data_IF_839370696815
#
_entry.id   IF_839370696815
#
_cell.length_a   1.000
_cell.length_b   1.000
_cell.length_c   1.000
_cell.angle_alpha   90.00
_cell.angle_beta   90.00
_cell.angle_gamma   90.00
#
_symmetry.space_group_name_H-M   'P 1'
#
loop_
_entity.id
_entity.type
_entity.pdbx_description
1 polymer ?
#
# COMPACT_ATOMS: atom_id res chain seq x y z
N UNK A 1 -91.53 -4.86 -10.69
CA UNK A 1 -90.59 -3.44 -11.66
C UNK A 1 -89.76 -2.98 -10.32
N UNK A 2 -88.33 -3.41 -10.78
CA UNK A 2 -87.16 -2.83 -11.22
C UNK A 2 -87.24 -1.71 -11.12
N UNK A 3 -85.44 -1.80 -11.09
CA UNK A 3 -83.95 -0.83 -10.60
C UNK A 3 -84.39 0.59 -9.93
N UNK A 4 -83.01 1.06 -9.75
CA UNK A 4 -81.71 1.09 -9.61
C UNK A 4 -81.26 2.30 -8.57
N UNK A 5 -80.33 2.01 -7.80
CA UNK A 5 -79.05 1.77 -7.82
C UNK A 5 -77.92 2.50 -6.81
N UNK A 6 -77.28 1.66 -5.97
CA UNK A 6 -75.88 1.73 -6.40
C UNK A 6 -75.25 2.55 -4.81
N UNK A 7 -74.63 2.09 -3.82
CA UNK A 7 -73.63 2.39 -3.72
C UNK A 7 -72.17 2.79 -3.76
N UNK A 8 -72.02 4.09 -3.04
CA UNK A 8 -70.69 4.78 -3.49
C UNK A 8 -69.41 4.11 -2.57
N UNK A 9 -68.74 2.99 -3.19
CA UNK A 9 -67.52 2.16 -2.11
C UNK A 9 -66.44 3.14 -2.73
N UNK A 10 -65.77 4.03 -1.41
CA UNK A 10 -64.34 4.75 -1.68
C UNK A 10 -63.55 4.24 -1.97
N UNK A 11 -62.90 3.81 -3.40
CA UNK A 11 -61.59 3.00 -3.30
C UNK A 11 -60.62 3.87 -2.82
N UNK A 12 -59.42 2.87 -1.80
CA UNK A 12 -58.49 3.66 -1.26
C UNK A 12 -57.27 3.19 -2.66
N UNK A 13 -56.40 4.35 -2.86
CA UNK A 13 -55.31 4.05 -3.90
C UNK A 13 -54.11 3.50 -3.09
N UNK A 14 -54.24 2.45 -4.43
CA UNK A 14 -52.86 1.50 -4.40
C UNK A 14 -51.79 2.20 -4.72
N UNK A 15 -50.63 1.97 -3.90
CA UNK A 15 -49.38 2.39 -3.61
C UNK A 15 -48.85 1.19 -4.28
N UNK A 16 -48.25 0.62 -5.49
CA UNK A 16 -47.35 0.11 -6.04
C UNK A 16 -45.68 0.86 -5.49
N UNK A 17 -45.48 -0.58 -4.78
CA UNK A 17 -43.99 0.06 -4.21
C UNK A 17 -43.14 -0.48 -4.82
N UNK A 18 -42.55 -0.16 -6.40
CA UNK A 18 -41.00 -0.61 -6.94
C UNK A 18 -40.28 -0.57 -6.66
N UNK A 19 -39.64 -1.88 -5.96
CA UNK A 19 -38.27 -2.53 -5.67
C UNK A 19 -37.62 -1.65 -6.58
N UNK A 20 -36.32 -0.75 -6.49
CA UNK A 20 -35.61 -0.48 -7.70
C UNK A 20 -34.64 -1.11 -7.12
N UNK A 21 -34.21 -2.08 -8.02
CA UNK A 21 -32.88 -2.81 -8.54
C UNK A 21 -31.73 -2.00 -7.53
N UNK A 22 -30.85 -2.37 -6.81
CA UNK A 22 -29.36 -1.97 -6.50
C UNK A 22 -28.58 -2.01 -8.05
N UNK A 23 -28.51 -1.61 -8.72
CA UNK A 23 -27.68 -1.59 -9.66
C UNK A 23 -27.01 -0.24 -9.95
N UNK A 24 -25.90 0.44 -9.79
CA UNK A 24 -25.18 1.74 -10.24
C UNK A 24 -23.96 1.68 -9.08
N UNK A 25 -24.33 1.21 -8.05
CA UNK A 25 -23.06 1.73 -6.37
C UNK A 25 -21.88 0.55 -7.11
N UNK A 26 -22.22 -0.63 -7.37
CA UNK A 26 -20.95 -1.64 -7.71
C UNK A 26 -20.28 -1.53 -9.10
N UNK A 27 -20.82 -0.66 -9.54
CA UNK A 27 -19.99 -0.45 -10.88
C UNK A 27 -19.03 0.73 -10.80
N UNK A 28 -19.57 1.55 -9.92
CA UNK A 28 -18.56 2.53 -9.68
C UNK A 28 -17.15 2.74 -8.54
N UNK A 29 -17.35 1.51 -7.43
CA UNK A 29 -16.56 1.19 -6.88
C UNK A 29 -15.42 0.47 -7.65
N UNK A 30 -16.18 -0.26 -8.92
CA UNK A 30 -14.93 -0.92 -9.54
C UNK A 30 -13.68 -0.24 -10.45
N UNK A 31 -14.60 0.47 -10.68
CA UNK A 31 -13.69 1.69 -12.16
C UNK A 31 -12.88 2.44 -11.04
N UNK A 32 -13.38 2.77 -9.94
CA UNK A 32 -12.47 3.98 -9.16
C UNK A 32 -11.24 3.15 -8.67
N UNK A 33 -11.54 1.70 -8.12
CA UNK A 33 -10.00 0.65 -7.99
C UNK A 33 -9.42 0.83 -9.15
N UNK A 34 -9.79 0.21 -10.02
CA UNK A 34 -9.03 0.35 -11.75
C UNK A 34 -8.04 1.46 -11.95
N UNK A 35 -8.95 2.46 -11.81
CA UNK A 35 -8.16 3.37 -11.93
C UNK A 35 -6.93 4.50 -11.53
N UNK A 36 -7.19 4.11 -10.01
CA UNK A 36 -5.94 4.09 -9.36
C UNK A 36 -4.89 2.83 -9.13
N UNK A 37 -5.49 2.09 -9.51
CA UNK A 37 -4.58 0.76 -9.12
C UNK A 37 -4.54 0.33 -7.80
N UNK A 38 -5.51 0.17 -7.25
CA UNK A 38 -5.56 0.30 -5.64
C UNK A 38 -6.09 -1.33 -4.81
N UNK A 39 -5.06 -2.51 -4.75
CA UNK A 39 -5.96 -3.46 -4.81
C UNK A 39 -5.88 -3.66 -3.02
N UNK A 40 -6.32 -4.01 -2.35
CA UNK A 40 -6.45 -4.15 -0.94
C UNK A 40 -5.82 -5.48 -0.29
N UNK A 41 -4.29 -5.65 0.15
CA UNK A 41 -3.43 -6.43 0.91
C UNK A 41 -4.15 -7.72 1.69
N UNK A 42 -4.06 -8.75 1.26
CA UNK A 42 -4.46 -9.65 2.79
C UNK A 42 -3.77 -9.56 3.83
N UNK A 43 -4.61 -10.22 5.08
CA UNK A 43 -3.34 -9.77 6.27
C UNK A 43 -2.47 -10.68 6.27
N UNK A 44 -2.87 -11.80 5.89
CA UNK A 44 -1.61 -12.83 5.72
C UNK A 44 -0.28 -13.03 4.38
N UNK A 45 -0.57 -11.67 3.67
CA UNK A 45 0.31 -10.77 2.73
C UNK A 45 0.86 -10.39 3.40
N UNK A 46 -0.09 -9.10 4.12
CA UNK A 46 0.92 -7.97 4.99
C UNK A 46 1.62 -8.60 6.21
N UNK A 47 1.34 -9.50 6.96
CA UNK A 47 1.96 -10.50 8.08
C UNK A 47 3.45 -10.80 7.64
N UNK A 48 3.34 -11.47 6.37
CA UNK A 48 4.30 -12.25 5.30
C UNK A 48 5.14 -10.82 5.06
N UNK A 49 4.91 -10.01 4.42
CA UNK A 49 5.72 -8.57 4.05
C UNK A 49 6.47 -7.87 5.40
N UNK A 50 5.63 -7.89 6.25
CA UNK A 50 6.21 -7.26 7.55
C UNK A 50 7.35 -7.92 8.35
N UNK A 51 6.70 -9.40 8.03
CA UNK A 51 7.93 -10.44 8.72
C UNK A 51 9.24 -10.54 7.82
N UNK A 52 9.35 -10.08 6.45
CA UNK A 52 10.56 -9.97 5.60
C UNK A 52 11.36 -9.13 7.04
N UNK A 53 11.46 -8.23 7.35
CA UNK A 53 12.16 -7.09 7.84
C UNK A 53 13.04 -8.23 9.24
N UNK A 54 14.12 -7.13 9.10
CA UNK A 54 15.13 -7.71 10.59
C UNK A 54 14.73 -7.31 11.92
N UNK A 55 14.96 -7.38 12.38
CA UNK A 55 15.20 -6.75 13.77
C UNK A 55 14.85 -4.69 13.50
N UNK A 56 13.40 -4.82 14.54
CA UNK A 56 13.06 -3.67 14.65
C UNK A 56 13.72 -2.59 15.65
N UNK A 57 13.92 -1.34 15.36
CA UNK A 57 14.33 -0.80 16.27
C UNK A 57 13.67 -0.23 17.01
N UNK A 58 14.33 0.35 18.68
CA UNK A 58 13.03 0.93 19.82
C UNK A 58 12.24 1.63 19.25
N UNK A 59 12.35 2.69 18.51
CA UNK A 59 11.77 3.96 18.00
C UNK A 59 11.80 3.49 16.14
N UNK A 60 10.63 2.84 16.27
CA UNK A 60 10.26 2.70 14.39
C UNK A 60 9.57 3.91 13.78
N UNK A 61 10.29 4.36 12.71
CA UNK A 61 9.77 5.76 12.16
C UNK A 61 9.22 5.39 11.15
N UNK A 62 7.73 4.59 10.77
CA UNK A 62 7.21 3.89 9.46
C UNK A 62 7.05 4.99 8.60
N UNK A 63 7.35 5.45 7.40
CA UNK A 63 6.31 5.33 6.34
C UNK A 63 5.55 4.17 5.93
N UNK A 64 4.09 4.86 5.47
CA UNK A 64 3.23 3.66 4.42
C UNK A 64 3.46 4.23 3.17
N UNK A 65 3.56 4.52 1.97
CA UNK A 65 3.47 5.45 1.01
C UNK A 65 1.65 5.30 0.26
N UNK A 66 1.91 4.34 0.99
CA UNK A 66 0.30 3.96 -0.20
C UNK A 66 -0.71 3.15 0.87
N UNK A 67 -0.95 3.64 1.83
CA UNK A 67 -1.08 2.93 3.04
C UNK A 67 -2.63 2.30 2.81
N UNK A 68 -3.54 2.50 1.96
CA UNK A 68 -4.67 2.25 1.39
C UNK A 68 -5.46 2.25 2.77
N UNK A 69 -6.24 0.80 3.16
CA UNK A 69 -7.26 0.59 4.21
C UNK A 69 -6.04 0.66 5.90
N UNK A 70 -4.97 0.53 5.32
CA UNK A 70 -3.69 0.49 6.60
C UNK A 70 -2.86 -1.08 6.80
N UNK A 71 -3.74 -2.30 5.87
CA UNK A 71 -2.99 -3.77 6.23
C UNK A 71 -1.57 -3.64 6.37
N UNK A 72 -1.05 -3.30 5.87
CA UNK A 72 0.64 -3.12 6.51
C UNK A 72 1.57 -2.50 7.53
N UNK A 73 0.60 -1.62 7.76
CA UNK A 73 0.94 -0.29 8.88
C UNK A 73 0.46 -1.06 10.06
N UNK A 74 -0.73 -2.38 10.15
CA UNK A 74 -1.06 -2.93 11.10
C UNK A 74 -0.71 -4.36 11.36
N UNK A 75 0.04 -5.15 10.14
CA UNK A 75 0.94 -6.00 10.24
C UNK A 75 2.41 -5.81 10.60
N UNK A 76 3.00 -4.64 10.74
CA UNK A 76 4.27 -4.13 11.79
C UNK A 76 4.07 -4.09 12.86
N UNK A 77 2.97 -3.36 13.06
CA UNK A 77 2.30 -3.06 14.80
C UNK A 77 2.12 -4.17 15.45
N UNK A 78 1.27 -5.57 14.65
CA UNK A 78 1.27 -7.17 15.17
C UNK A 78 2.30 -7.44 15.66
N UNK A 79 3.94 -7.35 14.41
CA UNK A 79 5.16 -7.54 14.75
C UNK A 79 5.77 -6.89 16.04
N UNK A 80 5.33 -5.56 16.41
CA UNK A 80 6.20 -4.92 17.21
C UNK A 80 5.51 -4.83 18.61
N UNK A 81 4.42 -5.46 19.09
CA UNK A 81 3.64 -5.76 19.88
C UNK A 81 4.15 -7.42 20.65
N UNK A 82 5.25 -8.50 19.80
CA UNK A 82 5.30 -9.18 20.09
C UNK A 82 6.59 -9.17 21.14
N UNK A 83 6.83 -10.38 22.44
CA UNK A 83 7.21 -9.87 23.66
C UNK A 83 9.02 -9.79 23.33
N UNK A 84 9.59 -10.00 22.28
CA UNK A 84 10.58 -10.42 21.77
C UNK A 84 11.37 -8.93 20.64
N UNK A 85 10.08 -7.88 20.45
CA UNK A 85 10.32 -7.06 19.64
C UNK A 85 11.64 -5.88 19.93
N UNK A 86 11.45 -5.78 21.32
CA UNK A 86 11.81 -4.77 22.23
C UNK A 86 11.71 -2.89 21.14
N UNK A 87 10.73 -3.19 20.29
CA UNK A 87 10.12 -2.04 19.71
C UNK A 87 9.87 -1.32 21.03
N UNK A 88 9.24 -0.07 21.50
CA UNK A 88 9.16 1.12 22.58
C UNK A 88 8.43 2.02 22.28
N UNK A 89 8.44 2.79 20.58
CA UNK A 89 7.71 3.67 20.10
C UNK A 89 7.67 3.68 18.55
N UNK A 90 6.39 4.01 17.81
CA UNK A 90 6.29 3.86 16.50
C UNK A 90 5.49 4.96 16.07
N UNK A 91 6.03 5.76 15.35
CA UNK A 91 5.75 7.21 15.03
C UNK A 91 5.37 6.50 13.06
N UNK A 92 3.83 6.60 12.52
CA UNK A 92 3.49 6.20 11.44
C UNK A 92 3.20 7.91 10.68
N UNK A 93 3.86 7.49 9.28
CA UNK A 93 3.62 9.08 8.18
C UNK A 93 2.77 7.61 7.43
N UNK A 94 1.38 7.83 7.23
CA UNK A 94 0.69 7.00 5.92
C UNK A 94 0.42 8.28 4.98
N UNK A 95 0.47 7.89 3.46
CA UNK A 95 0.16 8.48 2.79
C UNK A 95 -1.38 7.86 2.07
N UNK A 96 -2.65 8.11 1.33
CA UNK A 96 -3.74 7.68 0.52
C UNK A 96 -4.10 8.86 0.12
N UNK A 97 -4.00 9.09 -1.14
CA UNK A 97 -4.87 9.87 -2.35
C UNK A 97 -6.44 9.56 -2.33
N UNK A 98 -7.20 8.30 -2.07
CA UNK A 98 -8.08 7.84 -2.18
C UNK A 98 -9.14 8.38 -1.09
N UNK A 99 -9.93 9.77 -0.93
CA UNK A 99 -11.21 10.01 0.45
C UNK A 99 -12.08 9.33 0.96
N UNK A 100 -12.12 8.32 -0.06
CA UNK A 100 -13.15 6.79 -0.02
C UNK A 100 -12.30 5.95 1.55
N UNK A 101 -11.32 5.64 1.09
CA UNK A 101 -10.25 4.56 2.11
C UNK A 101 -10.15 5.36 3.46
N UNK A 102 -10.01 6.84 3.61
CA UNK A 102 -9.28 7.35 4.42
C UNK A 102 -10.32 7.18 6.44
N UNK A 103 -11.87 6.88 5.56
CA UNK A 103 -11.99 6.27 6.91
C UNK A 103 -12.01 5.07 7.33
N UNK A 104 -11.57 3.98 6.21
CA UNK A 104 -10.74 2.32 6.91
C UNK A 104 -9.72 2.97 7.54
N UNK A 105 -8.74 3.62 7.00
CA UNK A 105 -7.79 4.16 7.60
C UNK A 105 -7.30 4.11 9.25
N UNK A 106 -8.26 5.56 9.16
CA UNK A 106 -8.29 6.07 10.34
C UNK A 106 -8.65 4.77 11.63
N UNK A 107 -9.63 3.86 11.33
CA UNK A 107 -10.35 2.46 12.14
C UNK A 107 -9.31 2.12 12.52
N UNK A 108 -8.18 1.27 11.74
CA UNK A 108 -6.97 0.83 11.54
C UNK A 108 -5.84 1.10 12.33
N UNK A 109 -5.73 2.70 12.16
CA UNK A 109 -4.76 2.93 13.10
C UNK A 109 -4.82 3.17 14.25
N UNK A 110 -6.28 3.37 14.61
CA UNK A 110 -6.87 3.77 16.07
C UNK A 110 -7.30 1.96 16.39
N UNK A 111 -7.02 1.25 15.94
CA UNK A 111 -6.55 -0.38 16.66
C UNK A 111 -5.34 -0.52 16.69
N UNK A 112 -4.36 0.18 16.01
CA UNK A 112 -2.84 -0.37 16.26
C UNK A 112 -2.34 0.61 17.41
N UNK A 113 -3.34 1.72 17.38
CA UNK A 113 -2.80 2.96 18.86
C UNK A 113 -3.25 1.91 19.95
N UNK A 114 -4.28 1.16 19.55
CA UNK A 114 -5.10 0.39 21.45
C UNK A 114 -4.19 -0.80 21.39
N UNK A 115 -3.64 -1.68 20.33
CA UNK A 115 -2.76 -2.58 20.45
C UNK A 115 -1.69 -2.24 20.99
N UNK A 116 -1.01 -0.91 20.30
CA UNK A 116 0.36 -0.32 21.47
C UNK A 116 0.19 -0.19 22.63
N UNK A 117 -0.64 0.68 23.34
CA UNK A 117 -0.90 0.62 24.62
C UNK A 117 -1.39 -0.30 25.42
N UNK A 118 -1.76 -1.47 25.03
CA UNK A 118 -1.70 -2.75 25.29
C UNK A 118 -0.63 -3.34 25.59
N UNK A 119 0.26 -2.87 24.99
CA UNK A 119 1.67 -3.66 25.11
C UNK A 119 2.77 -2.44 25.61
N UNK A 120 2.32 -1.15 26.64
CA UNK A 120 3.49 -0.38 26.01
C UNK A 120 4.28 0.49 25.34
N UNK A 121 3.54 0.51 24.20
CA UNK A 121 4.32 1.09 22.79
C UNK A 121 3.40 2.17 23.43
N UNK A 122 4.24 3.12 22.62
CA UNK A 122 4.02 4.58 22.22
C UNK A 122 3.81 4.49 20.68
N UNK A 123 1.89 4.88 20.74
CA UNK A 123 2.70 5.03 19.13
C UNK A 123 1.59 6.49 18.62
N UNK A 124 1.96 6.93 17.19
CA UNK A 124 1.61 8.11 16.89
C UNK A 124 1.33 7.78 15.58
N UNK A 125 0.00 8.38 14.66
CA UNK A 125 -0.05 8.13 13.57
C UNK A 125 -0.33 9.54 13.27
N UNK A 126 0.39 10.00 11.53
CA UNK A 126 -0.03 10.91 10.87
C UNK A 126 -0.73 10.66 9.35
N UNK A 127 -2.04 10.97 9.00
CA UNK A 127 -2.05 10.76 7.45
C UNK A 127 -2.19 12.16 6.81
N UNK A 128 -1.59 11.81 5.98
CA UNK A 128 -1.22 13.06 4.68
C UNK A 128 -2.33 12.40 3.57
N UNK A 129 -3.26 13.56 3.40
CA UNK A 129 -4.34 13.15 2.08
C UNK A 129 -3.92 13.82 0.89
N UNK A 130 -2.43 13.05 0.51
CA UNK A 130 -1.85 14.09 -0.55
C UNK A 130 -1.43 12.47 -1.60
N UNK A 131 -0.76 12.74 -2.88
CA UNK A 131 -0.45 12.66 -3.61
C UNK A 131 1.48 12.43 -3.35
N UNK A 132 1.60 10.95 -2.91
CA UNK A 132 2.77 10.44 -2.14
C UNK A 132 4.13 10.88 -3.53
N UNK A 133 3.89 10.57 -4.87
CA UNK A 133 5.10 10.80 -5.89
C UNK A 133 5.46 12.94 -5.74
N UNK A 134 3.96 13.50 -5.86
CA UNK A 134 4.50 14.97 -5.80
C UNK A 134 4.93 15.42 -4.33
N UNK A 135 4.51 15.10 -3.58
CA UNK A 135 4.80 15.97 -2.22
C UNK A 135 6.06 15.72 -1.91
N UNK A 136 6.67 14.19 -2.17
CA UNK A 136 7.96 13.50 -1.54
C UNK A 136 8.94 13.73 -2.66
N UNK A 137 8.65 14.17 -4.27
CA UNK A 137 9.47 14.72 -4.97
C UNK A 137 9.58 16.19 -4.92
N UNK A 138 8.75 16.80 -4.33
CA UNK A 138 9.24 17.86 -3.79
C UNK A 138 9.73 18.24 -2.74
N UNK A 139 9.39 17.65 -2.22
CA UNK A 139 10.02 17.65 -0.54
C UNK A 139 12.07 17.64 -0.61
N UNK A 140 12.40 16.03 -1.61
CA UNK A 140 13.35 15.88 -2.17
C UNK A 140 14.70 16.49 -3.08
N UNK A 141 13.71 17.46 -3.76
CA UNK A 141 14.16 18.11 -5.02
C UNK A 141 15.03 19.89 -4.06
N UNK A 142 14.45 19.45 -3.04
CA UNK A 142 15.35 20.83 -2.01
C UNK A 142 14.98 22.37 -2.40
N UNK A 143 13.59 22.58 -3.36
CA UNK A 143 13.39 23.91 -3.47
C UNK A 143 13.31 25.17 -2.15
N UNK A 144 13.13 26.15 -2.96
CA UNK A 144 13.53 26.98 -1.53
C UNK A 144 12.17 27.22 -0.50
N UNK A 145 11.05 26.30 -0.88
CA UNK A 145 9.88 26.46 0.13
C UNK A 145 9.83 24.87 -0.01
N UNK A 146 10.34 23.68 0.23
CA UNK A 146 10.58 22.27 0.06
C UNK A 146 10.65 22.02 1.77
N UNK A 147 9.41 21.44 2.24
CA UNK A 147 9.64 20.47 3.69
C UNK A 147 11.03 20.02 3.75
N UNK A 148 11.42 20.09 4.88
CA UNK A 148 12.77 18.76 5.13
C UNK A 148 11.84 17.32 4.54
N UNK A 149 12.58 16.41 3.95
CA UNK A 149 12.40 15.09 4.06
C UNK A 149 11.95 14.42 5.49
N UNK A 150 11.08 13.69 5.73
CA UNK A 150 10.74 12.99 7.25
C UNK A 150 11.84 11.87 7.42
N UNK A 151 12.34 11.96 8.78
CA UNK A 151 13.25 10.66 9.25
C UNK A 151 13.07 9.68 9.20
N UNK A 152 12.95 8.98 7.99
CA UNK A 152 12.40 7.57 8.33
C UNK A 152 13.33 5.88 8.04
N UNK A 153 12.91 5.08 8.95
CA UNK A 153 14.08 4.25 9.36
C UNK A 153 13.18 3.08 8.81
N UNK A 154 11.59 2.78 8.67
CA UNK A 154 11.39 1.79 8.03
C UNK A 154 9.89 1.98 6.87
N UNK A 155 10.19 1.43 5.74
CA UNK A 155 9.30 1.53 4.42
C UNK A 155 8.61 0.65 4.33
N UNK A 156 7.40 0.34 3.94
CA UNK A 156 6.19 -0.59 3.91
C UNK A 156 5.44 0.14 2.97
N UNK A 157 5.28 -0.54 1.39
CA UNK A 157 4.49 -0.61 0.67
C UNK A 157 4.01 -1.75 -0.31
N UNK A 158 2.76 -1.31 -0.82
CA UNK A 158 1.76 -2.22 -1.79
C UNK A 158 1.29 -1.01 -2.98
N UNK A 159 2.69 -0.62 -3.74
CA UNK A 159 1.98 0.78 -4.35
C UNK A 159 1.08 0.47 -5.52
N UNK A 160 0.02 1.57 -6.12
CA UNK A 160 -0.08 0.86 -7.44
C UNK A 160 0.09 0.60 -8.70
N UNK A 161 -0.30 -0.52 -9.54
CA UNK A 161 0.27 -1.10 -10.48
C UNK A 161 0.36 -0.46 -11.75
N UNK A 162 0.29 0.59 -12.26
CA UNK A 162 0.35 1.43 -13.30
C UNK A 162 1.21 2.21 -14.42
N UNK A 163 1.29 1.75 -15.68
CA UNK A 163 2.50 3.05 -16.11
C UNK A 163 2.13 4.56 -15.66
N UNK A 164 2.96 5.27 -15.74
CA UNK A 164 3.24 6.55 -16.13
C UNK A 164 3.32 7.10 -17.57
N UNK A 165 2.41 8.05 -17.76
CA UNK A 165 2.16 8.52 -19.19
C UNK A 165 3.82 9.25 -19.08
N UNK A 166 4.77 9.56 -20.19
CA UNK A 166 6.31 10.37 -20.44
C UNK A 166 5.27 11.69 -20.20
N UNK A 167 4.51 12.73 -20.13
CA UNK A 167 3.74 13.53 -19.99
C UNK A 167 3.62 14.28 -18.77
N UNK A 168 3.12 13.05 -18.16
CA UNK A 168 2.13 13.12 -16.55
C UNK A 168 2.92 13.67 -15.76
N UNK A 169 2.46 14.64 -14.61
CA UNK A 169 2.94 15.12 -13.45
C UNK A 169 3.84 14.06 -12.76
N UNK A 170 3.29 12.97 -12.77
CA UNK A 170 4.27 12.41 -11.96
C UNK A 170 5.29 11.80 -12.30
N UNK A 171 5.40 11.79 -13.79
CA UNK A 171 6.64 11.49 -14.67
C UNK A 171 7.75 12.98 -14.38
N UNK A 172 7.37 13.58 -14.21
CA UNK A 172 8.14 15.31 -14.25
C UNK A 172 8.59 15.23 -13.11
N UNK A 173 7.71 14.91 -11.87
CA UNK A 173 8.02 14.73 -10.27
C UNK A 173 9.23 14.14 -9.81
N UNK A 174 9.18 12.86 -10.50
CA UNK A 174 9.85 11.57 -10.59
C UNK A 174 11.40 12.47 -11.24
N UNK A 175 11.20 12.37 -12.27
CA UNK A 175 12.59 13.15 -12.88
C UNK A 175 13.27 14.05 -12.27
N UNK A 176 12.46 14.90 -11.78
CA UNK A 176 13.46 16.09 -10.93
C UNK A 176 14.14 15.47 -9.78
N UNK A 177 13.91 14.52 -9.49
CA UNK A 177 15.04 13.89 -8.45
C UNK A 177 15.70 13.09 -9.06
N UNK A 178 15.80 12.56 -10.22
CA UNK A 178 16.52 11.68 -10.91
C UNK A 178 16.32 10.60 -11.31
N UNK A 179 14.89 10.54 -11.01
CA UNK A 179 14.35 8.93 -10.63
C UNK A 179 13.72 8.94 -12.41
N UNK A 180 14.35 8.08 -13.49
CA UNK A 180 13.78 7.89 -14.46
C UNK A 180 13.08 6.39 -14.49
N UNK A 181 11.98 6.35 -14.24
CA UNK A 181 11.06 5.24 -14.50
C UNK A 181 9.53 5.42 -14.93
N UNK A 182 8.87 4.59 -15.81
CA UNK A 182 7.85 4.28 -16.51
C UNK A 182 6.49 3.68 -15.76
N UNK A 183 6.47 2.80 -14.64
CA UNK A 183 5.65 2.86 -13.50
C UNK A 183 5.62 3.08 -12.21
N UNK A 184 4.49 3.38 -11.66
CA UNK A 184 4.35 3.93 -10.45
C UNK A 184 4.85 3.32 -9.29
N UNK A 185 4.82 2.13 -9.00
CA UNK A 185 5.22 1.00 -8.17
C UNK A 185 6.85 1.48 -7.95
N UNK A 186 7.42 1.94 -9.19
CA UNK A 186 9.01 1.53 -9.45
C UNK A 186 9.54 2.97 -8.68
N UNK A 187 8.63 4.08 -8.99
CA UNK A 187 8.71 5.36 -8.17
C UNK A 187 8.70 5.20 -7.29
N UNK A 188 7.86 4.90 -6.10
CA UNK A 188 6.96 4.54 -4.75
C UNK A 188 8.53 4.24 -4.29
N UNK A 189 8.95 3.09 -4.54
CA UNK A 189 10.45 2.27 -4.13
C UNK A 189 11.51 3.46 -4.52
N UNK A 190 11.43 3.64 -5.23
CA UNK A 190 12.25 4.72 -5.84
C UNK A 190 12.56 6.03 -4.73
N UNK A 191 11.37 6.62 -4.75
CA UNK A 191 11.07 7.68 -2.99
C UNK A 191 11.77 7.11 -1.96
N UNK A 192 11.05 6.04 -1.24
CA UNK A 192 11.58 5.67 -0.61
C UNK A 192 12.90 5.11 0.03
N UNK A 193 13.53 4.50 -1.07
CA UNK A 193 14.87 4.66 -1.17
C UNK A 193 15.30 5.73 -0.83
N UNK A 194 15.26 7.02 -1.78
CA UNK A 194 15.95 8.32 -1.30
C UNK A 194 15.98 8.97 0.25
N UNK A 195 14.27 8.44 0.66
CA UNK A 195 13.73 9.10 1.89
C UNK A 195 14.21 8.08 3.14
N UNK A 196 14.58 6.94 3.21
CA UNK A 196 15.39 6.11 4.13
C UNK A 196 16.49 6.49 4.68
N UNK A 197 16.63 7.05 6.03
CA UNK A 197 17.63 6.66 6.53
C UNK A 197 19.38 6.00 6.35
N UNK A 198 20.17 5.73 6.38
CA UNK A 198 21.22 5.01 6.33
C UNK A 198 21.00 3.79 7.72
N UNK A 199 20.67 2.02 7.21
CA UNK A 199 20.19 1.58 7.92
C UNK A 199 18.98 1.47 7.82
N UNK A 200 18.31 2.30 7.29
CA UNK A 200 16.69 1.87 7.34
C UNK A 200 16.49 0.70 6.03
N UNK A 201 15.08 0.21 6.70
CA UNK A 201 14.40 -1.06 6.30
C UNK A 201 13.50 -0.68 5.09
N UNK A 202 13.21 -1.49 3.70
CA UNK A 202 12.13 -1.64 3.30
C UNK A 202 11.67 -2.86 2.73
N UNK A 203 10.23 -3.02 3.10
CA UNK A 203 10.11 -4.12 2.40
C UNK A 203 8.68 -3.58 1.52
N UNK A 204 8.64 -4.29 0.20
CA UNK A 204 7.90 -4.15 -0.29
C UNK A 204 7.26 -5.06 -1.11
N UNK A 205 5.66 -5.36 -1.91
CA UNK A 205 5.60 -6.04 -2.38
C UNK A 205 4.99 -5.58 -3.83
N UNK A 206 5.55 -5.86 -4.99
CA UNK A 206 5.72 -5.43 -6.30
C UNK A 206 5.14 -6.34 -7.33
N UNK A 207 5.42 -5.64 -8.99
CA UNK A 207 5.21 -6.85 -9.50
C UNK A 207 6.63 -6.98 -10.08
N UNK A 208 7.01 -8.19 -10.33
CA UNK A 208 8.37 -9.22 -10.57
C UNK A 208 8.82 -8.52 -11.64
N UNK A 209 7.90 -8.16 -12.66
CA UNK A 209 8.28 -7.10 -13.93
C UNK A 209 9.80 -6.41 -13.92
N UNK A 210 10.16 -5.85 -13.21
CA UNK A 210 11.38 -4.87 -12.85
C UNK A 210 12.44 -5.70 -12.43
N UNK A 211 12.82 -7.20 -12.51
CA UNK A 211 13.99 -8.01 -12.08
C UNK A 211 14.31 -8.07 -13.61
N UNK A 212 13.67 -8.03 -14.55
CA UNK A 212 13.90 -8.26 -16.55
C UNK A 212 14.17 -7.14 -17.50
N UNK A 213 14.97 -7.42 -17.91
CA UNK A 213 14.94 -6.59 -18.98
C UNK A 213 16.03 -5.22 -19.21
N UNK A 214 15.90 -4.58 -20.34
CA UNK A 214 16.51 -3.44 -20.40
C UNK A 214 15.71 -2.25 -20.10
N UNK A 215 13.95 -2.49 -20.01
CA UNK A 215 13.17 -1.37 -19.44
C UNK A 215 13.30 -1.06 -18.27
N UNK A 216 13.55 -1.87 -17.15
CA UNK A 216 13.81 -1.51 -16.01
C UNK A 216 15.31 -1.49 -15.40
N UNK A 217 16.40 -1.41 -16.13
CA UNK A 217 18.26 -1.18 -16.21
C UNK A 217 18.01 -0.33 -15.46
N UNK A 218 17.15 0.81 -15.64
CA UNK A 218 17.95 2.34 -14.97
C UNK A 218 17.28 2.36 -13.27
N UNK A 219 16.07 2.10 -13.31
CA UNK A 219 15.33 1.74 -11.54
C UNK A 219 16.55 0.80 -11.31
N UNK A 220 16.55 -0.28 -11.33
CA UNK A 220 17.61 -1.07 -10.86
C UNK A 220 19.05 -0.88 -10.74
N UNK A 221 19.46 -0.09 -11.76
CA UNK A 221 20.73 0.84 -11.55
C UNK A 221 20.86 1.93 -10.08
N UNK A 222 20.13 3.06 -9.99
CA UNK A 222 19.70 3.89 -9.08
C UNK A 222 19.37 2.78 -7.67
N UNK A 223 18.31 1.70 -7.65
CA UNK A 223 17.70 1.49 -6.43
C UNK A 223 18.92 0.55 -5.87
N UNK A 224 19.86 -0.55 -6.76
CA UNK A 224 21.07 -0.99 -6.42
C UNK A 224 21.88 -0.25 -5.90
N UNK A 225 22.63 0.59 -6.41
CA UNK A 225 23.26 1.80 -5.69
C UNK A 225 22.76 2.34 -4.21
N UNK A 226 22.21 2.55 -4.04
CA UNK A 226 21.42 2.93 -2.25
C UNK A 226 21.02 1.92 -1.82
N UNK A 227 20.61 1.08 -2.00
CA UNK A 227 20.07 -0.28 -1.39
C UNK A 227 20.24 -1.58 -1.33
N UNK A 228 20.73 -2.44 -0.55
CA UNK A 228 21.08 -3.77 -0.27
C UNK A 228 19.91 -4.77 -0.28
N UNK A 229 19.77 -5.76 -1.78
CA UNK A 229 18.59 -6.33 -1.19
C UNK A 229 18.56 -7.74 -0.42
N UNK A 230 18.17 -8.21 0.29
CA UNK A 230 18.77 -9.16 1.02
C UNK A 230 17.78 -10.18 0.59
N UNK A 231 16.10 -10.18 0.71
CA UNK A 231 15.54 -11.23 0.84
C UNK A 231 14.47 -10.56 -0.65
N UNK A 232 14.18 -12.16 -1.56
CA UNK A 232 13.14 -11.90 -2.27
C UNK A 232 12.18 -13.10 -2.28
N UNK A 233 10.83 -13.46 -2.43
CA UNK A 233 10.07 -13.74 -2.07
C UNK A 233 9.42 -13.63 -3.34
N UNK A 234 8.84 -15.29 -4.49
CA UNK A 234 8.04 -15.32 -5.38
C UNK A 234 6.57 -16.43 -5.23
N UNK A 235 5.85 -15.47 -5.83
CA UNK A 235 4.32 -16.19 -5.70
C UNK A 235 4.30 -17.66 -6.82
N UNK A 236 4.12 -18.63 -6.81
CA UNK A 236 4.42 -19.62 -7.95
C UNK A 236 3.01 -19.27 -9.24
N UNK A 237 1.60 -19.22 -7.63
CA UNK A 237 0.56 -18.94 -8.24
C UNK A 237 0.11 -17.58 -9.07
N UNK A 238 0.07 -17.60 -10.05
CA UNK A 238 -0.83 -16.46 -10.78
C UNK A 238 -2.40 -15.90 -10.31
N UNK A 239 -2.80 -16.25 -9.46
CA UNK A 239 -3.92 -16.50 -8.92
C UNK A 239 -4.38 -16.61 -7.35
N UNK A 240 -4.02 -17.57 -7.01
CA UNK A 240 -4.03 -17.46 -5.21
C UNK A 240 -3.86 -16.60 -4.10
N UNK A 241 -2.96 -15.52 -3.80
CA UNK A 241 -2.80 -14.40 -3.21
C UNK A 241 -3.38 -13.19 -3.31
N UNK A 242 -4.40 -12.99 -4.22
CA UNK A 242 -5.00 -12.26 -5.35
C UNK A 242 -6.49 -12.64 -5.76
N UNK A 243 -6.74 -13.40 -5.65
CA UNK A 243 -7.87 -14.32 -6.14
C UNK A 243 -9.21 -13.27 -6.44
N UNK A 244 -9.10 -12.48 -5.60
CA UNK A 244 -10.34 -11.18 -5.95
C UNK A 244 -10.53 -10.29 -6.78
N UNK A 245 -9.10 -10.44 -7.47
CA UNK A 245 -8.78 -9.30 -8.90
C UNK A 245 -8.03 -9.98 -9.76
N UNK A 246 -8.89 -9.84 -11.17
CA UNK A 246 -8.48 -10.55 -12.65
C UNK A 246 -7.01 -9.96 -13.11
N UNK A 247 -6.29 -9.40 -12.25
CA UNK A 247 -5.30 -9.09 -12.88
C UNK A 247 -4.41 -10.05 -12.01
N UNK A 248 -3.72 -10.77 -12.88
CA UNK A 248 -2.43 -12.07 -12.95
C UNK A 248 -1.22 -11.24 -12.98
N UNK A 249 -0.89 -10.84 -11.99
CA UNK A 249 0.60 -10.48 -11.99
C UNK A 249 1.69 -11.31 -10.75
N UNK A 250 2.69 -11.84 -11.43
CA UNK A 250 3.62 -12.58 -10.71
C UNK A 250 4.80 -11.38 -9.95
N UNK A 251 3.60 -11.20 -9.03
CA UNK A 251 4.08 -10.54 -7.65
C UNK A 251 5.60 -10.94 -6.56
N UNK A 252 6.49 -9.98 -6.38
CA UNK A 252 7.94 -10.43 -5.60
C UNK A 252 7.70 -9.47 -4.58
N UNK A 253 7.79 -10.27 -3.67
CA UNK A 253 7.76 -9.32 -2.26
C UNK A 253 9.50 -9.50 -1.92
N UNK A 254 10.12 -8.47 -1.47
CA UNK A 254 11.52 -8.37 -0.76
C UNK A 254 11.78 -7.28 0.35
N UNK A 255 12.90 -7.58 0.78
CA UNK A 255 13.41 -7.00 1.94
C UNK A 255 14.71 -6.57 1.22
N UNK A 256 14.48 -4.73 1.29
CA UNK A 256 16.37 -4.21 1.48
C UNK A 256 16.59 -3.18 2.55
N UNK A 257 17.78 -2.84 2.60
CA UNK A 257 18.34 -2.10 3.36
C UNK A 257 18.99 -1.09 3.32
N UNK A 258 19.21 0.44 3.64
CA UNK A 258 20.16 1.24 2.38
C UNK A 258 21.17 1.25 3.43
N UNK A 259 22.26 1.38 2.24
CA UNK A 259 23.72 1.64 2.47
C UNK A 259 24.54 0.39 3.05
N UNK A 260 26.23 0.43 3.30
CA UNK A 260 26.30 -0.90 3.62
C UNK A 260 27.23 -1.83 2.10
N UNK A 261 27.39 -2.62 2.22
CA UNK A 261 28.45 -3.32 0.90
C UNK A 261 27.10 -4.27 0.72
N UNK A 262 26.87 -4.36 -0.72
CA UNK A 262 26.18 -5.98 -0.93
C UNK A 262 26.33 -7.26 -0.70
N UNK A 263 25.29 -7.60 -0.20
CA UNK A 263 25.76 -9.09 0.90
C UNK A 263 25.67 -10.21 0.03
N UNK A 264 26.59 -11.20 0.69
CA UNK A 264 27.55 -12.18 -0.37
C UNK A 264 26.50 -13.31 -1.15
N UNK A 265 25.25 -13.02 -0.07
CA UNK A 265 23.71 -14.02 -0.75
C UNK A 265 22.89 -13.32 0.01
N UNK A 266 21.87 -13.56 -1.25
CA UNK A 266 21.01 -13.21 -0.85
C UNK A 266 19.32 -14.13 -0.70
N UNK A 267 18.48 -14.09 0.19
CA UNK A 267 17.63 -15.30 0.11
C UNK A 267 16.52 -15.22 -1.11
N UNK A 268 16.57 -16.30 -1.54
CA UNK A 268 14.83 -16.46 -2.65
C UNK A 268 14.47 -17.89 -2.00
N UNK A 269 13.00 -17.55 -2.19
CA UNK A 269 12.00 -18.17 -1.82
C UNK A 269 10.82 -18.18 -2.55
N UNK A 270 9.79 -19.23 -2.44
CA UNK A 270 8.68 -19.21 -3.50
C UNK A 270 7.67 -19.95 -2.88
N UNK A 271 6.52 -19.83 -2.48
CA UNK A 271 4.99 -20.08 -2.42
C UNK A 271 3.89 -20.18 -3.17
N UNK A 272 3.03 -21.27 -3.04
CA UNK A 272 2.14 -21.29 -3.57
C UNK A 272 1.03 -20.25 -4.05
N UNK A 273 0.91 -19.05 -2.52
CA UNK A 273 0.15 -18.21 -2.15
C UNK A 273 -1.10 -18.68 -1.72
N UNK A 274 -1.68 -19.75 -1.72
CA UNK A 274 -2.40 -20.39 -0.79
C UNK A 274 -2.68 -20.18 0.14
N UNK A 275 -4.22 -19.06 0.70
CA UNK A 275 -4.32 -19.45 1.72
C UNK A 275 -4.03 -20.78 3.15
N UNK A 276 -2.93 -20.28 4.12
CA UNK A 276 -2.63 -21.57 5.03
C UNK A 276 -1.31 -22.62 4.22
N UNK A 277 -0.83 -22.01 2.96
CA UNK A 277 0.30 -22.44 2.67
C UNK A 277 1.65 -21.95 3.44
N UNK A 278 2.54 -22.95 4.29
CA UNK A 278 3.81 -22.55 4.72
C UNK A 278 4.54 -21.38 3.38
N UNK A 279 5.28 -20.40 3.46
CA UNK A 279 5.44 -19.18 3.03
C UNK A 279 7.38 -19.75 3.71
#
# INVERSE_FOLDING_TARGET
MMRSGVDRAATAPHYSITMLAPAKIKVRERTHKENLGQFLTPTEVSDFIASLLTALPAHVRLLDAGAGAGALTAALVRRACQPSSGVRRIDVLAYEIDPSILPALRRTLAECEARCLANDIVFKAEIRHADFIQEMSSSLSGGLFSAIPPSINVALVNPPYKKIQTTSPERLALRAVGLETSNLYTGFVGLLARVLEPGGQLAAITPRSFCNGPYFRPFREDFLEMMRLHRLHVYDSRAAAFSTDEVLQENVVFHAVKGGAQPKHIIVSSSSGATGASV
#
